data_IF_405772611109
#
_entry.id   IF_405772611109
#
_cell.length_a   1.000
_cell.length_b   1.000
_cell.length_c   1.000
_cell.angle_alpha   90.00
_cell.angle_beta   90.00
_cell.angle_gamma   90.00
#
_symmetry.space_group_name_H-M   'P 1'
#
loop_
_entity.id
_entity.type
_entity.pdbx_description
1 polymer ?
#
# COMPACT_ATOMS: atom_id res chain seq x y z
N UNK A 1 29.39 10.27 -18.51
CA UNK A 1 29.00 9.63 -17.64
C UNK A 1 28.36 9.96 -16.37
N UNK A 2 28.55 11.30 -16.01
CA UNK A 2 27.79 11.96 -15.52
C UNK A 2 26.47 12.85 -15.63
N UNK A 3 26.62 13.29 -17.31
CA UNK A 3 25.78 13.60 -17.80
C UNK A 3 24.21 12.53 -18.16
N UNK A 4 24.66 11.21 -18.58
CA UNK A 4 23.51 10.33 -18.66
C UNK A 4 22.97 9.89 -17.84
N UNK A 5 23.84 10.29 -16.21
CA UNK A 5 23.02 9.88 -14.85
C UNK A 5 21.83 11.07 -14.80
N UNK A 6 22.18 12.45 -14.86
CA UNK A 6 21.41 13.23 -14.49
C UNK A 6 20.62 13.22 -15.70
N UNK A 7 20.30 13.04 -16.81
CA UNK A 7 18.98 12.45 -17.97
C UNK A 7 18.15 11.84 -18.00
N UNK A 8 19.08 10.43 -16.78
CA UNK A 8 17.80 9.42 -16.26
C UNK A 8 16.81 9.74 -15.16
N UNK A 9 17.49 11.08 -14.15
CA UNK A 9 16.83 11.37 -12.94
C UNK A 9 16.27 12.00 -13.24
N UNK A 10 16.54 13.21 -14.67
CA UNK A 10 15.70 14.04 -14.73
C UNK A 10 14.10 13.45 -15.69
N UNK A 11 14.77 12.58 -16.21
CA UNK A 11 13.49 11.99 -16.94
C UNK A 11 12.36 11.25 -15.77
N UNK A 12 13.48 10.69 -14.90
CA UNK A 12 12.01 9.87 -13.81
C UNK A 12 11.35 10.83 -12.77
N UNK A 13 12.07 12.10 -12.73
CA UNK A 13 11.62 13.22 -11.30
C UNK A 13 9.92 14.13 -12.08
N UNK A 14 10.21 13.69 -13.65
CA UNK A 14 9.04 14.73 -14.56
C UNK A 14 7.54 13.56 -13.79
N UNK A 15 8.00 12.11 -14.01
CA UNK A 15 6.43 11.40 -12.98
C UNK A 15 6.14 11.64 -11.94
N UNK A 16 6.84 11.57 -11.22
CA UNK A 16 6.29 11.79 -9.53
C UNK A 16 6.02 12.78 -8.89
N UNK A 17 5.43 13.54 -7.91
CA UNK A 17 5.15 14.39 -7.53
C UNK A 17 6.38 14.20 -6.32
N UNK A 18 6.81 15.54 -6.32
CA UNK A 18 8.16 15.29 -5.00
C UNK A 18 7.56 16.14 -4.19
N UNK A 19 7.24 15.59 -2.93
CA UNK A 19 7.42 16.01 -1.43
C UNK A 19 8.83 16.40 -1.22
N UNK A 20 8.68 17.91 -0.91
CA UNK A 20 9.67 19.01 0.11
C UNK A 20 10.12 17.84 1.53
N UNK A 21 11.06 17.11 1.68
CA UNK A 21 11.26 16.87 2.74
C UNK A 21 12.75 17.89 3.73
N UNK A 22 12.34 18.35 4.23
CA UNK A 22 13.79 19.19 5.29
C UNK A 22 14.20 18.41 6.45
N UNK A 23 15.02 18.28 6.66
CA UNK A 23 15.90 17.93 8.02
C UNK A 23 15.14 18.18 9.37
N UNK A 24 14.05 18.90 9.34
CA UNK A 24 13.25 19.32 10.57
C UNK A 24 11.91 18.95 10.28
N UNK A 25 11.64 17.69 9.49
CA UNK A 25 10.15 16.98 9.35
C UNK A 25 9.90 16.50 10.21
N UNK A 26 8.99 16.32 11.07
CA UNK A 26 9.02 15.03 12.00
C UNK A 26 8.93 13.81 11.19
N UNK A 27 9.88 12.61 11.92
CA UNK A 27 9.47 11.55 11.70
C UNK A 27 8.25 10.78 12.40
N UNK A 28 7.34 10.23 11.29
CA UNK A 28 6.28 9.43 11.82
C UNK A 28 6.42 7.84 12.22
N UNK A 29 6.08 7.68 13.18
CA UNK A 29 6.21 6.44 13.41
C UNK A 29 5.01 5.12 13.10
N UNK A 30 3.85 6.15 14.00
CA UNK A 30 2.76 5.67 12.87
C UNK A 30 1.49 6.54 13.57
N UNK A 31 0.34 6.84 12.74
CA UNK A 31 -0.40 7.34 12.29
C UNK A 31 -2.02 7.20 13.23
N UNK A 32 -2.53 8.16 13.57
CA UNK A 32 -4.20 8.03 14.31
C UNK A 32 -4.67 7.12 12.99
N UNK A 33 -4.54 7.91 11.49
CA UNK A 33 -4.96 7.27 10.64
C UNK A 33 -4.96 5.67 10.45
N UNK A 34 -3.78 5.47 10.59
CA UNK A 34 -3.58 3.63 10.33
C UNK A 34 -4.29 3.22 11.39
N UNK A 35 -3.87 3.19 12.54
CA UNK A 35 -4.36 2.80 13.87
C UNK A 35 -6.32 2.37 13.77
N UNK A 36 -6.28 4.06 13.08
CA UNK A 36 -8.51 3.56 12.85
C UNK A 36 -8.93 2.40 11.78
N UNK A 37 -7.72 2.63 10.46
CA UNK A 37 -8.25 1.68 9.37
C UNK A 37 -7.36 0.44 10.32
N UNK A 38 -6.75 -0.01 11.14
CA UNK A 38 -6.77 -1.19 12.12
C UNK A 38 -8.00 -1.74 12.71
N UNK A 39 -8.46 -0.59 13.19
CA UNK A 39 -9.53 -0.83 13.95
C UNK A 39 -11.03 -1.30 12.72
N UNK A 40 -11.34 -0.27 11.76
CA UNK A 40 -12.12 -0.64 10.79
C UNK A 40 -11.98 -2.23 10.18
N UNK A 41 -10.93 -2.83 9.85
CA UNK A 41 -10.94 -4.02 9.72
C UNK A 41 -11.22 -5.27 10.96
N UNK A 42 -10.96 -4.41 11.93
CA UNK A 42 -11.19 -5.47 12.84
C UNK A 42 -12.19 -5.64 13.23
N UNK A 43 -13.13 -4.58 12.91
CA UNK A 43 -14.84 -4.21 13.12
C UNK A 43 -15.42 -5.25 11.59
N UNK A 44 -14.60 -5.03 10.66
CA UNK A 44 -15.17 -5.84 9.65
C UNK A 44 -15.01 -7.14 9.90
N UNK A 45 -14.30 -7.67 10.92
CA UNK A 45 -13.51 -9.22 11.17
C UNK A 45 -14.85 -9.28 12.41
N UNK A 46 -15.91 -8.79 12.70
CA UNK A 46 -16.53 -9.02 13.86
C UNK A 46 -16.14 -8.61 15.09
N UNK A 47 -14.67 -8.26 15.30
CA UNK A 47 -14.47 -7.42 16.62
C UNK A 47 -14.86 -6.74 17.34
N UNK A 48 -15.01 -6.55 18.65
CA UNK A 48 -15.55 -5.53 19.54
C UNK A 48 -13.97 -4.24 19.39
N UNK A 49 -14.36 -3.35 18.34
CA UNK A 49 -13.59 -2.12 17.61
C UNK A 49 -14.07 -1.13 18.54
N UNK A 50 -15.25 -0.63 19.38
CA UNK A 50 -16.17 0.62 19.41
C UNK A 50 -16.41 1.41 18.11
N UNK A 51 -16.85 0.98 17.22
CA UNK A 51 -17.20 1.56 16.28
C UNK A 51 -18.00 0.95 14.89
N UNK A 52 -18.79 0.95 14.29
CA UNK A 52 -18.76 0.36 13.00
C UNK A 52 -17.62 0.37 11.99
N UNK A 53 -17.45 -0.68 10.90
CA UNK A 53 -16.39 -0.76 9.82
C UNK A 53 -16.61 0.48 8.96
N UNK A 54 -17.52 1.03 8.63
CA UNK A 54 -18.04 1.68 7.58
C UNK A 54 -17.36 3.25 8.29
N UNK A 55 -17.97 3.79 9.50
CA UNK A 55 -17.57 4.57 10.35
C UNK A 55 -16.27 5.40 10.94
N UNK A 56 -15.41 3.73 11.18
CA UNK A 56 -14.28 4.10 11.10
C UNK A 56 -13.20 3.75 10.01
N UNK A 57 -13.82 3.43 9.01
CA UNK A 57 -13.06 3.77 7.65
C UNK A 57 -13.46 5.17 7.14
N UNK A 58 -14.30 5.80 7.55
CA UNK A 58 -14.42 7.23 6.63
C UNK A 58 -14.04 8.05 7.75
N UNK A 59 -13.68 7.69 9.18
CA UNK A 59 -12.96 8.73 10.33
C UNK A 59 -11.28 8.27 9.33
N UNK A 60 -11.34 6.94 9.26
CA UNK A 60 -9.56 7.01 9.03
C UNK A 60 -9.00 7.92 8.15
N UNK A 61 -10.38 8.08 7.37
CA UNK A 61 -9.50 8.87 5.72
C UNK A 61 -10.01 10.45 6.08
N UNK A 62 -10.31 10.97 7.15
CA UNK A 62 -10.44 12.17 7.35
C UNK A 62 -9.37 12.57 8.48
N UNK A 63 -8.66 11.64 9.03
CA UNK A 63 -7.75 11.53 9.97
C UNK A 63 -6.14 11.86 8.99
N UNK A 64 -6.60 10.70 7.77
CA UNK A 64 -5.73 11.24 6.95
C UNK A 64 -5.47 12.21 5.88
N UNK A 65 -6.51 12.95 6.11
CA UNK A 65 -6.98 14.45 5.02
C UNK A 65 -6.23 15.61 6.18
N UNK A 66 -6.71 15.50 7.58
CA UNK A 66 -6.58 16.12 8.56
C UNK A 66 -4.51 16.73 8.39
N UNK A 67 -4.20 14.99 8.86
CA UNK A 67 -2.59 14.82 9.30
C UNK A 67 -1.70 15.71 8.12
N UNK A 68 -2.20 15.46 6.44
CA UNK A 68 -2.05 16.60 5.33
C UNK A 68 -2.10 17.81 5.36
N UNK A 69 -3.10 18.03 6.24
CA UNK A 69 -3.84 19.61 5.98
C UNK A 69 -4.49 19.73 4.52
N UNK A 70 -4.66 18.39 4.49
CA UNK A 70 -6.10 18.53 2.89
C UNK A 70 -7.78 18.60 3.39
N UNK A 71 -8.18 19.36 2.73
CA UNK A 71 -9.73 18.93 2.88
C UNK A 71 -10.56 18.50 1.44
N UNK A 72 -12.09 18.33 2.00
CA UNK A 72 -12.41 17.45 0.89
C UNK A 72 -12.85 15.99 1.66
N UNK A 73 -12.38 15.51 2.83
CA UNK A 73 -12.38 13.91 3.02
C UNK A 73 -13.50 13.22 2.94
N UNK A 74 -14.83 14.12 3.53
CA UNK A 74 -16.26 13.62 2.94
C UNK A 74 -16.67 13.50 1.70
N UNK A 75 -16.44 14.17 0.75
CA UNK A 75 -16.15 14.13 -0.51
C UNK A 75 -15.49 12.90 -0.89
N UNK A 76 -14.57 12.97 -0.78
CA UNK A 76 -13.19 11.45 -0.92
C UNK A 76 -14.39 10.37 -0.41
N UNK A 77 -14.22 10.47 0.54
CA UNK A 77 -14.79 9.37 1.23
C UNK A 77 -16.54 8.29 0.56
N UNK A 78 -17.11 9.43 0.19
CA UNK A 78 -18.10 8.56 -0.68
C UNK A 78 -18.56 8.78 -1.81
N UNK A 79 -17.22 8.61 -2.25
CA UNK A 79 -16.91 8.59 -3.92
C UNK A 79 -17.55 7.06 -4.82
N UNK A 80 -18.32 7.39 -5.34
CA UNK A 80 -18.71 5.97 -5.85
C UNK A 80 -18.11 6.26 -7.37
N UNK A 81 -17.31 6.94 -8.29
CA UNK A 81 -17.11 6.91 -9.44
C UNK A 81 -15.57 6.64 -9.41
N UNK A 82 -14.54 7.15 -8.38
CA UNK A 82 -13.50 6.92 -8.37
C UNK A 82 -12.49 5.34 -8.19
N UNK A 83 -12.16 4.92 -8.86
CA UNK A 83 -11.60 3.67 -9.49
C UNK A 83 -9.82 3.74 -9.53
N UNK A 84 -9.14 3.10 -8.73
CA UNK A 84 -7.70 2.80 -9.00
C UNK A 84 -7.14 2.80 -10.61
N UNK A 85 -6.60 3.93 -10.71
CA UNK A 85 -6.48 4.09 -12.55
C UNK A 85 -5.49 3.35 -13.06
N UNK A 86 -5.24 3.49 -14.24
CA UNK A 86 -4.18 2.94 -15.22
C UNK A 86 -2.88 3.76 -15.00
N UNK A 87 -1.83 2.88 -14.99
CA UNK A 87 -1.02 3.69 -14.93
C UNK A 87 -0.24 3.63 -16.71
N UNK A 88 0.17 5.16 -17.13
CA UNK A 88 0.35 5.22 -18.52
C UNK A 88 1.90 5.56 -18.21
N UNK A 89 2.39 4.58 -18.49
CA UNK A 89 3.95 5.10 -18.93
C UNK A 89 4.66 6.11 -19.66
N UNK A 90 5.31 7.32 -19.57
CA UNK A 90 5.59 8.61 -20.24
C UNK A 90 6.43 7.97 -21.25
N UNK A 91 7.43 6.56 -21.58
CA UNK A 91 7.99 6.30 -23.08
C UNK A 91 7.39 5.03 -23.42
N UNK A 92 5.42 4.92 -23.14
CA UNK A 92 4.79 3.64 -23.27
C UNK A 92 5.00 2.13 -23.46
N UNK A 93 6.18 2.20 -22.98
CA UNK A 93 6.62 0.71 -22.70
C UNK A 93 6.20 0.00 -21.82
N UNK A 94 5.58 0.79 -21.00
CA UNK A 94 5.09 -0.48 -19.49
C UNK A 94 4.11 0.29 -18.64
N UNK A 95 3.02 0.59 -19.65
CA UNK A 95 1.60 0.90 -19.70
C UNK A 95 0.86 -0.34 -19.02
N UNK A 96 -0.18 -0.02 -17.87
CA UNK A 96 -0.15 -0.98 -17.29
C UNK A 96 -1.59 -0.68 -16.74
N UNK A 97 -3.33 -1.73 -16.97
CA UNK A 97 -4.38 -1.52 -16.42
C UNK A 97 -4.74 -1.55 -14.66
N UNK A 98 -5.35 -1.06 -14.45
CA UNK A 98 -5.40 -1.39 -12.66
C UNK A 98 -6.03 -2.41 -12.95
N UNK A 99 -5.47 -3.96 -11.72
CA UNK A 99 -6.56 -5.30 -11.76
C UNK A 99 -7.42 -4.76 -10.90
N UNK A 100 -7.47 -3.80 -10.03
CA UNK A 100 -8.45 -3.42 -9.15
C UNK A 100 -10.01 -2.65 -9.73
N UNK A 101 -11.04 -3.11 -9.42
CA UNK A 101 -11.78 -1.80 -9.62
C UNK A 101 -12.92 -1.03 -8.65
N UNK A 102 -12.29 -1.56 -7.30
CA UNK A 102 -13.31 -1.05 -6.18
C UNK A 102 -13.50 0.53 -6.06
N UNK A 103 -14.13 0.95 -5.51
CA UNK A 103 -14.81 2.47 -5.02
C UNK A 103 -14.15 3.21 -3.88
N UNK A 104 -14.26 4.14 -3.84
CA UNK A 104 -13.92 4.73 -2.28
C UNK A 104 -14.82 4.42 -1.62
N UNK A 105 -16.54 5.17 -2.05
CA UNK A 105 -17.47 4.71 -0.95
C UNK A 105 -17.20 3.09 -0.90
N UNK A 106 -17.98 3.59 0.50
CA UNK A 106 -18.00 2.17 1.45
C UNK A 106 -19.35 1.58 0.86
N UNK A 107 -19.18 0.49 0.19
CA UNK A 107 -20.34 -0.50 -0.11
C UNK A 107 -20.95 -0.98 1.52
N UNK A 108 -22.67 -0.70 1.57
CA UNK A 108 -23.37 -1.60 2.85
C UNK A 108 -23.29 -2.75 2.44
N UNK A 109 -22.97 -3.89 3.00
CA UNK A 109 -22.93 -5.14 3.39
C UNK A 109 -23.34 -5.86 4.45
N UNK A 110 -24.80 -5.67 4.69
CA UNK A 110 -25.47 -6.27 5.48
C UNK A 110 -25.77 -8.03 6.00
N UNK A 111 -25.10 -8.68 4.60
CA UNK A 111 -24.96 -9.96 5.00
C UNK A 111 -23.41 -10.64 4.59
N UNK A 112 -22.38 -9.99 5.04
CA UNK A 112 -20.87 -9.83 4.68
C UNK A 112 -20.41 -10.48 3.12
N UNK A 113 -21.27 -10.38 2.12
CA UNK A 113 -21.07 -10.95 1.14
C UNK A 113 -20.02 -10.70 0.22
N UNK A 114 -19.96 -9.22 0.55
CA UNK A 114 -18.59 -8.24 0.00
C UNK A 114 -17.47 -8.11 1.11
N UNK A 115 -16.81 -9.28 1.84
CA UNK A 115 -16.29 -8.99 2.97
C UNK A 115 -14.75 -8.69 2.21
N UNK A 116 -14.59 -9.14 1.19
CA UNK A 116 -13.40 -9.10 0.23
C UNK A 116 -13.17 -7.69 0.11
N UNK A 117 -14.55 -7.28 -0.89
CA UNK A 117 -14.33 -6.01 -1.62
C UNK A 117 -14.08 -4.31 -0.45
N UNK A 118 -14.80 -4.85 0.99
CA UNK A 118 -14.54 -3.90 1.59
C UNK A 118 -13.61 -4.05 2.77
N UNK A 119 -12.50 -5.22 2.78
CA UNK A 119 -11.44 -5.69 2.97
C UNK A 119 -9.94 -4.79 2.13
N UNK A 120 -10.71 -4.69 0.50
CA UNK A 120 -9.45 -4.08 -0.15
C UNK A 120 -9.74 -2.32 -0.13
N UNK A 121 -10.92 -2.01 -0.02
CA UNK A 121 -11.00 -1.04 0.20
C UNK A 121 -10.03 -0.44 1.55
N UNK A 122 -10.54 -0.75 2.62
CA UNK A 122 -9.61 -0.71 3.83
C UNK A 122 -8.28 -0.77 3.96
N UNK A 123 -7.52 -1.64 3.18
CA UNK A 123 -6.58 -1.85 3.21
C UNK A 123 -6.14 -1.20 1.99
N UNK A 124 -6.45 -0.71 1.09
CA UNK A 124 -6.22 0.55 0.16
C UNK A 124 -5.90 1.88 0.47
N UNK A 125 -6.95 2.42 1.43
CA UNK A 125 -6.93 3.39 1.62
C UNK A 125 -5.88 3.30 2.86
N UNK A 126 -5.51 2.60 3.77
CA UNK A 126 -4.76 2.58 4.78
C UNK A 126 -3.46 2.97 4.38
N UNK A 127 -2.99 1.83 3.47
CA UNK A 127 -1.88 1.59 2.25
C UNK A 127 -1.50 3.23 2.38
N UNK A 128 -2.53 4.10 1.44
CA UNK A 128 -2.12 5.17 1.11
C UNK A 128 -1.57 6.66 1.84
N UNK A 129 -2.40 6.23 3.08
CA UNK A 129 -1.91 6.99 4.19
C UNK A 129 -1.17 6.30 5.02
N UNK A 130 -0.32 5.52 5.02
CA UNK A 130 0.62 5.16 5.35
C UNK A 130 1.99 5.81 4.68
N UNK A 131 1.36 6.59 3.76
CA UNK A 131 3.07 7.47 3.14
C UNK A 131 3.59 8.17 4.29
N UNK A 132 5.23 8.00 4.43
CA UNK A 132 5.88 7.60 3.90
C UNK A 132 6.34 6.72 4.38
N UNK A 133 5.72 5.69 4.95
CA UNK A 133 6.38 4.61 5.49
C UNK A 133 6.38 3.11 5.00
N UNK A 134 6.57 3.25 4.16
CA UNK A 134 7.07 1.81 3.20
C UNK A 134 6.95 0.49 3.52
N UNK A 135 7.61 0.18 4.94
CA UNK A 135 8.16 -0.96 4.87
C UNK A 135 6.89 -1.14 5.57
N UNK A 136 5.77 -0.62 6.19
CA UNK A 136 4.41 -1.17 7.02
C UNK A 136 3.80 -1.37 5.85
N UNK A 137 3.39 -0.32 5.09
CA UNK A 137 2.74 -0.67 3.92
C UNK A 137 3.13 -1.77 3.25
N UNK A 138 4.20 -2.11 2.86
CA UNK A 138 4.77 -3.50 2.23
C UNK A 138 4.45 -4.93 2.74
N UNK A 139 4.34 -4.96 4.33
CA UNK A 139 3.98 -5.81 5.13
C UNK A 139 2.29 -5.65 4.96
N UNK A 140 1.79 -5.18 5.49
CA UNK A 140 0.58 -4.85 4.77
C UNK A 140 0.09 -5.65 3.48
N UNK A 141 0.35 -5.24 2.25
CA UNK A 141 0.47 -5.96 1.09
C UNK A 141 0.83 -7.56 1.63
N UNK A 142 1.91 -7.72 1.95
CA UNK A 142 2.33 -8.81 2.40
C UNK A 142 1.31 -10.13 2.92
N UNK A 143 0.46 -9.05 3.93
CA UNK A 143 -0.32 -9.70 4.75
C UNK A 143 -1.44 -9.90 4.16
N UNK A 144 -2.27 -9.58 3.56
CA UNK A 144 -3.82 -9.40 3.02
C UNK A 144 -3.73 -9.77 1.34
N UNK A 145 -2.22 -9.20 0.43
CA UNK A 145 -2.79 -9.21 -0.84
C UNK A 145 -3.21 -8.17 -1.47
N UNK A 146 -3.79 -6.91 -0.36
CA UNK A 146 -4.00 -5.77 -0.42
C UNK A 146 -2.95 -4.77 -0.10
N UNK A 147 -3.20 -3.44 -1.29
CA UNK A 147 -4.13 -3.24 -2.32
C UNK A 147 -3.63 -4.28 -3.81
N UNK A 148 -4.18 -4.61 -4.55
CA UNK A 148 -3.97 -5.04 -5.74
C UNK A 148 -3.29 -3.87 -7.11
N UNK A 149 -1.66 -4.26 -6.30
CA UNK A 149 -0.83 -3.39 -7.38
C UNK A 149 -0.62 -3.93 -9.30
N UNK A 150 -0.14 -2.83 -9.43
CA UNK A 150 -0.13 -2.91 -10.67
C UNK A 150 0.77 -3.99 -11.66
N UNK A 151 1.10 -4.99 -12.19
CA UNK A 151 1.54 -5.76 -12.96
C UNK A 151 2.66 -5.84 -12.62
N UNK A 152 3.60 -6.40 -12.47
CA UNK A 152 4.87 -6.48 -12.60
C UNK A 152 5.93 -6.62 -14.24
N UNK A 153 5.98 -5.64 -15.19
CA UNK A 153 6.14 -6.03 -16.53
C UNK A 153 7.22 -5.77 -17.00
N UNK A 154 8.36 -5.94 -16.08
CA UNK A 154 9.92 -6.27 -16.21
C UNK A 154 10.56 -6.53 -15.05
N UNK A 155 10.05 -8.02 -14.98
CA UNK A 155 10.90 -8.94 -13.44
C UNK A 155 12.58 -9.20 -13.96
N UNK A 156 12.88 -8.42 -12.90
CA UNK A 156 14.77 -8.48 -13.20
C UNK A 156 15.24 -9.68 -12.47
N UNK A 157 14.08 -9.72 -11.00
CA UNK A 157 14.73 -10.25 -9.85
C UNK A 157 14.97 -11.81 -10.49
N UNK A 158 15.97 -12.43 -9.66
CA UNK A 158 16.50 -13.87 -9.26
C UNK A 158 15.71 -14.21 -8.42
N UNK A 159 14.50 -15.04 -8.65
CA UNK A 159 13.52 -16.20 -7.66
C UNK A 159 12.54 -15.50 -7.43
N UNK A 160 11.83 -14.72 -8.13
CA UNK A 160 10.34 -14.13 -8.22
C UNK A 160 9.51 -15.21 -9.32
N UNK A 161 8.96 -15.95 -9.06
CA UNK A 161 8.37 -16.63 -9.86
C UNK A 161 7.03 -16.33 -10.25
N UNK A 162 6.10 -15.37 -9.27
CA UNK A 162 4.91 -14.85 -9.49
C UNK A 162 5.09 -13.64 -9.44
N UNK A 163 4.51 -13.33 -10.82
CA UNK A 163 4.84 -11.51 -10.73
C UNK A 163 3.67 -10.71 -10.14
N UNK A 164 2.50 -11.05 -9.96
CA UNK A 164 0.99 -10.99 -9.45
C UNK A 164 1.55 -11.06 -7.63
N UNK A 165 2.46 -11.64 -7.01
CA UNK A 165 2.76 -11.89 -5.62
C UNK A 165 3.69 -10.65 -5.41
N UNK A 166 4.67 -10.79 -6.31
CA UNK A 166 5.56 -10.16 -6.12
C UNK A 166 7.25 -10.23 -5.43
N UNK A 167 7.83 -9.79 -4.39
CA UNK A 167 8.33 -10.40 -3.40
C UNK A 167 7.49 -10.27 -1.98
N UNK A 168 7.45 -11.59 -1.65
CA UNK A 168 6.49 -11.64 -0.34
C UNK A 168 7.59 -11.83 0.99
N UNK A 169 9.05 -11.79 0.56
CA UNK A 169 10.10 -11.99 1.73
C UNK A 169 11.90 -11.78 1.21
N UNK A 170 12.27 -11.33 1.87
CA UNK A 170 13.84 -11.11 1.38
C UNK A 170 14.48 -12.56 1.19
N UNK A 171 15.26 -12.78 0.27
CA UNK A 171 16.16 -14.09 0.80
C UNK A 171 17.12 -14.15 1.95
N UNK A 172 17.00 -15.01 2.20
CA UNK A 172 17.95 -15.49 3.19
C UNK A 172 19.66 -15.10 2.79
N UNK A 173 20.66 -14.38 3.52
CA UNK A 173 21.79 -13.94 2.95
C UNK A 173 22.97 -15.60 3.10
N UNK A 174 23.54 -15.88 1.78
CA UNK A 174 24.34 -16.95 1.38
C UNK A 174 24.92 -17.49 2.95
N UNK A 175 24.92 -16.83 3.50
CA UNK A 175 25.79 -17.30 4.52
C UNK A 175 24.98 -18.25 5.46
N UNK A 176 23.86 -17.83 5.52
CA UNK A 176 22.39 -19.17 6.17
C UNK A 176 22.62 -20.33 5.59
N UNK A 177 22.49 -20.21 4.07
CA UNK A 177 22.54 -21.22 3.46
C UNK A 177 23.71 -22.38 3.27
N UNK A 178 24.95 -21.89 3.77
CA UNK A 178 26.03 -22.64 4.47
C UNK A 178 26.70 -22.91 5.02
N UNK A 179 25.85 -21.97 6.29
CA UNK A 179 26.38 -22.17 7.24
C UNK A 179 25.50 -23.66 7.82
N UNK A 180 26.40 -24.43 8.60
CA UNK A 180 25.90 -25.42 9.43
C UNK A 180 24.83 -25.03 9.98
N UNK A 181 23.52 -25.89 10.80
CA UNK A 181 22.43 -25.20 11.61
C UNK A 181 23.50 -25.32 13.43
N UNK A 182 23.42 -25.34 13.98
CA UNK A 182 23.86 -25.29 15.00
C UNK A 182 23.67 -26.50 15.67
N UNK A 183 22.76 -27.47 15.23
CA UNK A 183 22.36 -29.22 15.75
C UNK A 183 23.57 -29.53 14.87
N UNK A 184 23.91 -29.08 13.78
CA UNK A 184 25.16 -29.69 13.04
C UNK A 184 26.27 -29.89 13.56
N UNK A 185 26.41 -29.08 14.71
CA UNK A 185 27.81 -28.83 15.39
C UNK A 185 28.11 -29.32 16.58
N UNK A 186 27.24 -30.08 17.00
CA UNK A 186 27.06 -30.94 18.36
C UNK A 186 27.42 -32.31 18.06
N UNK A 187 28.12 -32.69 16.81
CA UNK A 187 28.36 -34.27 16.64
C UNK A 187 30.02 -34.21 16.39
#
# INVERSE_FOLDING_TARGET
>A
YRRQRQMCIRDRIQTYSNRLMTANDTYMWMTAAEVTFLRAEGALRGWAMSGDAQQLYEKAITLSFEQWGASGASGYSQNKALVPGAYKDPRGTYSAQSPSSITIAWNEDKENTRFEENLERIITQKWIAMFPLGIEAWCEHRRTGYPKFLPIMDNKGVGITNLTLGIRRLSYPCLLYTSPSPRDRSL
#
